data_IF_910953959312
#
_entry.id   IF_910953959312
#
_cell.length_a   1.000
_cell.length_b   1.000
_cell.length_c   1.000
_cell.angle_alpha   90.00
_cell.angle_beta   90.00
_cell.angle_gamma   90.00
#
_symmetry.space_group_name_H-M   'P 1'
#
loop_
_entity.id
_entity.type
_entity.pdbx_description
1 polymer ?
#
# COMPACT_ATOMS: atom_id res chain seq x y z
N UNK A 1 24.52 14.93 34.99
CA UNK A 1 24.23 14.34 33.34
C UNK A 1 22.63 14.55 32.81
N UNK A 2 22.87 15.18 31.56
CA UNK A 2 21.96 15.75 31.22
C UNK A 2 21.51 14.65 29.77
N UNK A 3 20.16 13.61 30.09
CA UNK A 3 20.42 12.84 29.11
C UNK A 3 19.57 14.04 27.87
N UNK A 4 20.33 14.21 26.65
CA UNK A 4 19.97 14.84 25.30
C UNK A 4 18.85 14.19 24.74
N UNK A 5 17.63 14.39 24.65
CA UNK A 5 16.45 13.83 24.22
C UNK A 5 16.66 13.66 22.59
N UNK A 6 17.05 12.33 22.02
CA UNK A 6 17.12 12.55 20.32
C UNK A 6 15.87 13.31 20.01
N UNK A 7 16.31 14.01 18.77
CA UNK A 7 15.10 14.85 18.23
C UNK A 7 14.13 13.45 17.64
N UNK A 8 13.01 13.00 18.83
CA UNK A 8 12.54 11.81 18.19
C UNK A 8 11.88 12.06 16.54
N UNK A 9 12.07 11.41 15.92
CA UNK A 9 11.54 11.22 14.02
C UNK A 9 10.33 11.63 14.22
N UNK A 10 9.32 12.19 15.21
CA UNK A 10 7.65 12.27 15.26
C UNK A 10 7.69 14.08 14.78
N UNK A 11 6.57 14.10 14.41
CA UNK A 11 6.48 15.34 13.80
C UNK A 11 5.71 16.53 15.13
N UNK A 12 6.26 18.10 15.83
CA UNK A 12 5.81 18.23 16.59
C UNK A 12 4.14 18.97 16.71
N UNK A 13 3.41 18.84 15.86
CA UNK A 13 2.22 19.22 15.44
C UNK A 13 1.31 17.68 15.10
N UNK A 14 1.70 16.92 14.54
CA UNK A 14 0.75 15.86 14.06
C UNK A 14 1.24 14.55 14.65
N UNK A 15 0.31 14.12 14.92
CA UNK A 15 0.46 11.84 15.76
C UNK A 15 0.70 11.49 14.42
N UNK A 16 1.37 10.16 14.63
CA UNK A 16 1.81 9.25 13.54
C UNK A 16 2.77 9.29 12.38
N UNK A 17 3.17 10.51 12.63
CA UNK A 17 3.63 11.30 11.49
C UNK A 17 5.04 11.30 11.48
N UNK A 18 6.13 10.71 10.89
CA UNK A 18 7.82 10.78 10.60
C UNK A 18 8.26 11.20 9.22
N UNK A 19 9.38 11.83 8.98
CA UNK A 19 9.49 12.70 7.88
C UNK A 19 10.72 11.39 7.74
N UNK A 20 10.97 10.57 6.23
CA UNK A 20 12.16 9.83 5.59
C UNK A 20 11.95 11.00 4.26
N UNK A 21 13.67 11.02 4.13
CA UNK A 21 14.30 11.30 2.84
C UNK A 21 13.34 12.62 2.23
N UNK A 22 12.92 13.56 2.62
CA UNK A 22 11.75 14.42 2.47
C UNK A 22 10.70 13.73 1.99
N UNK A 23 9.68 12.61 2.31
CA UNK A 23 8.76 12.17 2.68
C UNK A 23 8.18 12.31 3.73
N UNK A 24 6.83 12.40 4.04
CA UNK A 24 6.08 12.07 5.32
C UNK A 24 5.32 11.11 5.27
N UNK A 25 5.77 10.18 6.36
CA UNK A 25 5.11 8.91 6.57
C UNK A 25 4.20 8.47 7.36
N UNK A 26 3.28 7.79 7.26
CA UNK A 26 2.07 7.75 7.87
C UNK A 26 2.04 6.15 8.59
N UNK A 27 1.88 5.47 9.66
CA UNK A 27 2.21 4.46 10.41
C UNK A 27 1.18 4.13 11.41
N UNK A 28 0.81 3.61 11.91
CA UNK A 28 -0.62 2.93 13.30
C UNK A 28 0.10 1.52 14.15
N UNK A 29 0.26 1.71 15.04
CA UNK A 29 0.35 0.34 16.09
C UNK A 29 -1.12 0.15 16.68
N UNK A 30 -1.71 -0.99 16.52
CA UNK A 30 -2.67 -1.56 17.25
C UNK A 30 -2.63 -1.56 19.00
N UNK A 31 -3.43 -0.86 19.27
CA UNK A 31 -3.07 -1.18 20.98
C UNK A 31 -3.18 -2.92 21.48
N UNK A 32 -3.51 -3.85 21.01
CA UNK A 32 -3.70 -5.10 21.27
C UNK A 32 -2.69 -6.13 20.61
N UNK A 33 -1.61 -5.36 19.65
CA UNK A 33 -1.00 -6.41 18.57
C UNK A 33 0.19 -5.28 18.71
N UNK A 34 1.65 -6.09 18.52
CA UNK A 34 2.89 -5.67 18.17
C UNK A 34 3.12 -5.36 16.43
N UNK A 35 1.86 -5.87 15.51
CA UNK A 35 2.26 -5.37 14.35
C UNK A 35 1.81 -3.62 14.02
N UNK A 36 3.06 -3.28 13.17
CA UNK A 36 2.51 -1.91 12.29
C UNK A 36 2.12 -2.22 11.47
N UNK A 37 0.81 -1.02 11.27
CA UNK A 37 -0.04 -0.80 9.59
C UNK A 37 0.94 0.31 9.29
N UNK A 38 1.53 -0.12 7.91
CA UNK A 38 1.83 0.56 7.23
C UNK A 38 0.70 1.69 6.28
N UNK A 39 0.79 3.22 6.10
CA UNK A 39 -0.69 3.80 5.85
C UNK A 39 -0.39 4.34 4.42
N UNK A 40 0.97 5.22 4.56
CA UNK A 40 1.56 5.18 3.44
C UNK A 40 2.78 6.33 3.50
N UNK A 41 3.24 7.08 2.35
CA UNK A 41 4.14 7.79 2.21
C UNK A 41 3.23 9.21 1.55
N UNK A 42 3.66 10.28 1.82
CA UNK A 42 2.56 11.24 1.25
C UNK A 42 3.38 12.47 1.47
N UNK A 43 3.26 13.64 0.29
CA UNK A 43 4.44 14.58 -0.20
C UNK A 43 3.99 15.93 1.03
N UNK A 44 3.09 15.96 1.72
CA UNK A 44 2.58 16.95 2.94
C UNK A 44 2.47 16.31 4.07
N UNK A 45 2.63 16.90 5.34
CA UNK A 45 2.37 16.39 6.50
C UNK A 45 0.45 16.45 6.77
N UNK A 46 -0.01 17.45 6.33
CA UNK A 46 -1.72 17.47 6.30
C UNK A 46 -2.05 16.23 6.08
N UNK A 47 -1.77 15.52 5.14
CA UNK A 47 -2.16 14.41 4.10
C UNK A 47 -2.02 13.58 4.83
N UNK A 48 -0.74 13.02 5.32
CA UNK A 48 0.00 12.12 6.47
C UNK A 48 -0.82 12.23 7.62
N UNK A 49 -1.46 13.18 8.37
CA UNK A 49 -2.29 13.15 9.21
C UNK A 49 -3.40 12.53 8.79
N UNK A 50 -4.17 13.66 8.03
CA UNK A 50 -5.30 12.70 7.81
C UNK A 50 -5.61 11.75 7.74
N UNK A 51 -4.50 10.70 7.15
CA UNK A 51 -4.52 9.41 6.37
C UNK A 51 -4.36 8.61 8.19
N UNK A 52 -3.88 9.52 9.27
CA UNK A 52 -3.48 8.53 10.51
C UNK A 52 -4.69 8.74 10.88
N UNK A 53 -5.87 9.82 10.89
CA UNK A 53 -7.14 10.11 11.60
C UNK A 53 -8.23 8.85 11.37
N UNK A 54 -8.17 8.68 10.51
CA UNK A 54 -8.73 7.36 9.48
C UNK A 54 -8.67 6.09 10.32
N UNK A 55 -7.52 5.81 10.06
CA UNK A 55 -6.76 4.79 11.05
C UNK A 55 -6.83 4.74 12.23
N UNK A 56 -6.80 5.58 12.96
CA UNK A 56 -6.74 6.09 14.28
C UNK A 56 -8.46 5.81 14.76
N UNK A 57 -9.72 6.44 13.77
CA UNK A 57 -10.85 5.73 13.85
C UNK A 57 -10.93 4.32 13.90
N UNK A 58 -10.20 3.91 12.71
CA UNK A 58 -11.21 2.97 12.56
C UNK A 58 -10.57 1.39 13.98
N UNK A 59 -9.49 1.93 14.28
CA UNK A 59 -9.37 0.91 15.20
C UNK A 59 -9.42 0.95 16.93
N UNK A 60 -9.13 2.35 16.53
CA UNK A 60 -10.04 3.00 18.29
C UNK A 60 -11.71 3.21 18.63
N UNK A 61 -12.24 3.27 17.50
CA UNK A 61 -13.70 3.87 17.00
C UNK A 61 -13.40 5.85 17.65
N UNK A 62 -14.71 6.14 18.29
CA UNK A 62 -14.98 7.44 18.60
C UNK A 62 -14.19 7.77 19.55
N UNK A 63 -13.14 7.27 20.42
CA UNK A 63 -12.19 7.89 21.41
C UNK A 63 -11.12 7.81 21.24
N UNK A 64 -10.84 7.64 19.60
CA UNK A 64 -9.46 7.94 19.11
C UNK A 64 -9.01 9.44 18.99
N UNK A 65 -7.76 9.47 19.41
CA UNK A 65 -7.42 10.87 19.27
C UNK A 65 -7.21 11.42 17.91
N UNK A 66 -7.91 12.24 17.35
CA UNK A 66 -7.17 12.21 15.74
C UNK A 66 -6.84 14.24 16.09
N UNK A 67 -5.75 14.38 15.07
CA UNK A 67 -5.34 15.32 15.00
C UNK A 67 -6.65 16.57 14.22
N UNK A 68 -7.29 16.23 13.38
CA UNK A 68 -8.35 17.07 12.87
C UNK A 68 -9.30 17.06 13.13
N UNK A 69 -10.26 17.22 14.22
CA UNK A 69 -11.25 17.33 15.03
C UNK A 69 -12.72 17.51 14.32
N UNK A 70 -12.38 18.57 13.03
CA UNK A 70 -13.49 18.95 12.50
C UNK A 70 -13.78 18.21 10.96
N UNK A 71 -12.88 17.61 10.93
CA UNK A 71 -12.59 16.47 9.45
C UNK A 71 -13.23 15.05 10.08
N UNK A 72 -13.54 14.88 11.20
CA UNK A 72 -13.95 13.17 11.44
C UNK A 72 -15.40 12.76 10.63
N UNK A 73 -16.31 13.83 10.78
CA UNK A 73 -17.26 14.00 9.85
C UNK A 73 -17.02 13.49 8.34
N UNK A 74 -16.31 13.80 7.91
CA UNK A 74 -15.86 13.75 6.06
C UNK A 74 -15.18 13.23 5.81
N UNK A 75 -14.59 11.99 6.71
CA UNK A 75 -13.84 10.88 6.77
C UNK A 75 -14.02 9.50 5.88
N UNK A 76 -14.18 9.12 5.05
CA UNK A 76 -14.05 7.86 4.80
C UNK A 76 -14.52 6.36 5.55
N UNK A 77 -15.47 5.95 6.06
CA UNK A 77 -15.17 4.91 6.89
C UNK A 77 -14.75 3.55 6.22
N UNK A 78 -13.82 3.31 7.03
CA UNK A 78 -13.32 1.36 6.35
C UNK A 78 -14.37 0.18 6.24
N UNK A 79 -14.63 -0.36 5.44
CA UNK A 79 -15.16 -1.50 5.34
C UNK A 79 -15.40 -2.29 6.43
N UNK A 80 -14.03 -2.69 6.90
CA UNK A 80 -13.69 -3.60 8.09
C UNK A 80 -12.03 -2.81 8.96
N UNK A 81 -11.76 -4.04 9.64
CA UNK A 81 -10.84 -3.53 10.63
C UNK A 81 -9.51 -4.42 9.90
N UNK A 82 -9.92 -4.61 9.04
CA UNK A 82 -8.76 -4.97 7.84
C UNK A 82 -7.21 -4.26 7.07
N UNK A 83 -6.08 -4.60 7.72
CA UNK A 83 -5.44 -3.41 6.89
C UNK A 83 -5.10 -2.89 5.60
N UNK A 84 -5.68 -3.92 4.79
CA UNK A 84 -6.19 -3.60 3.52
C UNK A 84 -7.15 -2.43 3.62
N UNK A 85 -8.48 -2.51 3.89
CA UNK A 85 -9.47 -1.25 4.13
C UNK A 85 -9.05 -0.05 4.98
N UNK A 86 -8.06 -0.56 5.98
CA UNK A 86 -7.74 0.96 6.71
C UNK A 86 -6.95 1.63 5.79
N UNK A 87 -5.89 0.96 4.87
CA UNK A 87 -4.81 1.53 4.26
C UNK A 87 -5.70 2.42 3.01
N UNK A 88 -6.91 1.70 2.59
CA UNK A 88 -7.94 2.52 1.37
C UNK A 88 -8.34 3.54 1.67
N UNK A 89 -9.40 3.34 3.14
CA UNK A 89 -9.70 4.28 3.65
C UNK A 89 -9.16 5.43 4.14
N UNK A 90 -7.87 5.57 4.55
CA UNK A 90 -6.85 6.33 4.97
C UNK A 90 -6.28 7.35 3.82
N UNK A 91 -5.88 6.23 2.81
CA UNK A 91 -5.79 6.73 1.45
C UNK A 91 -6.48 7.91 0.63
N UNK A 92 -8.18 7.31 0.97
CA UNK A 92 -8.62 8.47 0.75
C UNK A 92 -9.26 9.83 1.30
N UNK A 93 -8.59 9.90 2.72
CA UNK A 93 -8.89 10.71 3.43
C UNK A 93 -7.76 11.80 3.25
N UNK A 94 -6.31 11.07 2.91
CA UNK A 94 -5.49 11.72 2.54
C UNK A 94 -5.86 12.74 1.03
N UNK A 95 -6.43 12.22 0.35
CA UNK A 95 -6.81 13.20 -1.14
C UNK A 95 -7.91 14.21 -0.63
N UNK A 96 -8.72 13.51 0.04
CA UNK A 96 -9.89 14.78 0.45
C UNK A 96 -8.72 16.23 1.14
N UNK A 97 -7.86 15.57 2.20
CA UNK A 97 -6.77 16.83 2.76
C UNK A 97 -6.36 17.62 1.50
N UNK A 98 -5.73 17.01 0.64
CA UNK A 98 -4.92 17.55 -0.73
C UNK A 98 -5.41 18.75 -1.60
N UNK A 99 -7.08 18.32 -1.59
CA UNK A 99 -8.04 18.93 -2.39
C UNK A 99 -8.89 20.10 -1.35
N UNK A 100 -8.65 20.12 -0.14
CA UNK A 100 -9.18 21.11 0.48
C UNK A 100 -7.69 22.23 0.69
N UNK A 101 -6.20 21.48 0.64
CA UNK A 101 -5.20 22.65 0.33
C UNK A 101 -5.26 23.39 -1.00
N UNK A 102 -5.74 22.36 -1.93
CA UNK A 102 -6.04 23.29 -3.63
C UNK A 102 -7.21 24.27 -3.30
N UNK A 103 -8.69 23.63 -2.91
CA UNK A 103 -9.66 24.35 -3.31
C UNK A 103 -10.01 25.72 -2.15
N UNK A 104 -9.00 26.53 -1.43
CA UNK A 104 -9.17 27.78 -0.53
C UNK A 104 -8.68 28.86 -1.89
N UNK A 105 -9.35 28.56 -2.79
CA UNK A 105 -9.63 29.66 -3.92
C UNK A 105 -11.74 29.65 -3.45
N UNK A 106 -11.83 30.89 -2.87
CA UNK A 106 -12.81 31.32 -2.72
C UNK A 106 -13.79 31.29 -3.46
N UNK A 107 -14.84 30.23 -3.90
CA UNK A 107 -16.30 31.11 -4.87
C UNK A 107 -17.34 29.72 -4.04
N UNK A 108 -18.54 30.39 -3.80
CA UNK A 108 -19.67 30.19 -3.38
C UNK A 108 -20.40 29.44 -4.12
N UNK A 109 -20.36 28.15 -4.95
CA UNK A 109 -21.38 28.07 -6.05
C UNK A 109 -21.82 26.71 -6.01
N UNK A 110 -23.34 26.54 -5.79
CA UNK A 110 -23.87 25.27 -5.88
C UNK A 110 -24.13 24.33 -7.39
N UNK A 111 -23.77 23.18 -7.13
CA UNK A 111 -24.26 22.85 -8.23
C UNK A 111 -23.70 21.17 -8.82
N UNK A 112 -23.46 19.87 -9.21
CA UNK A 112 -23.74 19.24 -9.85
C UNK A 112 -22.59 19.76 -11.38
N UNK A 113 -21.55 18.84 -11.18
CA UNK A 113 -21.45 17.83 -12.88
C UNK A 113 -20.01 17.68 -12.87
N UNK A 114 -19.88 16.42 -13.33
CA UNK A 114 -19.07 15.93 -13.46
C UNK A 114 -18.42 16.98 -14.94
N UNK A 115 -16.61 17.10 -15.26
CA UNK A 115 -16.47 16.02 -16.12
C UNK A 115 -14.84 15.58 -15.90
N UNK A 116 -14.65 14.98 -16.60
CA UNK A 116 -13.46 14.19 -18.01
C UNK A 116 -12.35 14.68 -17.26
N UNK A 117 -11.05 14.18 -16.89
CA UNK A 117 -9.88 13.69 -17.41
C UNK A 117 -8.61 15.13 -18.00
N UNK A 118 -7.65 15.44 -17.65
CA UNK A 118 -6.61 15.51 -19.10
C UNK A 118 -5.23 14.61 -17.55
N UNK A 119 -4.61 14.51 -18.06
CA UNK A 119 -3.60 12.91 -17.44
C UNK A 119 -2.19 14.16 -17.26
N UNK A 120 -1.40 13.70 -15.95
CA UNK A 120 -0.10 13.69 -15.86
C UNK A 120 0.26 12.97 -15.29
N UNK A 121 1.64 12.10 -15.58
CA UNK A 121 1.92 10.91 -14.86
C UNK A 121 2.81 11.39 -13.24
N UNK A 122 1.87 10.55 -12.68
CA UNK A 122 2.49 10.18 -11.64
C UNK A 122 2.04 8.97 -11.13
N UNK A 123 2.61 7.69 -10.94
CA UNK A 123 2.40 6.47 -10.79
C UNK A 123 1.79 6.75 -9.19
N UNK A 124 0.50 6.39 -9.51
CA UNK A 124 -1.11 5.95 -8.69
C UNK A 124 -1.41 4.53 -9.05
N UNK A 125 -0.45 3.68 -8.06
CA UNK A 125 -0.50 2.13 -8.43
C UNK A 125 -2.47 2.04 -7.64
N UNK A 126 -3.08 2.05 -8.60
CA UNK A 126 -4.55 1.48 -8.51
C UNK A 126 -4.17 0.32 -8.65
N UNK A 127 -4.77 -0.60 -7.54
CA UNK A 127 -4.64 -1.80 -7.61
C UNK A 127 -5.85 -2.22 -8.48
N UNK A 128 -5.23 -2.75 -9.64
CA UNK A 128 -6.00 -3.35 -10.74
C UNK A 128 -6.31 -4.54 -10.03
N UNK A 129 -7.74 -5.57 -9.89
CA UNK A 129 -8.25 -6.48 -9.50
C UNK A 129 -7.04 -7.82 -10.48
N UNK A 130 -6.41 -8.10 -9.99
CA UNK A 130 -5.58 -9.20 -10.65
C UNK A 130 -6.10 -9.79 -11.20
N UNK A 131 -7.20 -10.29 -10.87
CA UNK A 131 -8.09 -11.85 -11.13
C UNK A 131 -8.48 -11.46 -12.58
N UNK A 132 -8.59 -10.15 -13.01
CA UNK A 132 -8.94 -9.51 -14.56
C UNK A 132 -8.07 -9.63 -15.52
N UNK A 133 -6.99 -8.88 -15.09
CA UNK A 133 -5.82 -8.72 -15.64
C UNK A 133 -5.01 -9.78 -16.10
N UNK A 134 -4.88 -10.79 -14.82
CA UNK A 134 -4.18 -12.43 -15.62
C UNK A 134 -5.10 -13.49 -16.29
N UNK A 135 -6.44 -12.84 -16.41
CA UNK A 135 -7.39 -13.60 -17.79
C UNK A 135 -7.65 -15.22 -16.44
N UNK A 136 -7.38 -15.13 -15.45
CA UNK A 136 -7.18 -16.86 -14.37
C UNK A 136 -8.16 -17.47 -14.52
N UNK A 137 -9.48 -17.83 -15.16
CA UNK A 137 -10.28 -18.81 -14.98
C UNK A 137 -10.10 -19.08 -16.37
N UNK A 138 -9.34 -18.29 -17.71
CA UNK A 138 -9.52 -18.94 -18.79
C UNK A 138 -7.63 -19.80 -18.80
N UNK A 139 -6.79 -19.39 -18.23
CA UNK A 139 -5.56 -19.80 -17.80
C UNK A 139 -5.59 -21.31 -17.49
N UNK A 140 -6.74 -21.63 -16.30
CA UNK A 140 -6.89 -22.75 -15.78
C UNK A 140 -7.26 -23.57 -17.25
N UNK A 141 -8.31 -23.44 -17.64
CA UNK A 141 -8.91 -24.18 -18.95
C UNK A 141 -7.58 -24.35 -19.79
N UNK A 142 -7.00 -23.45 -20.21
CA UNK A 142 -6.13 -23.45 -21.43
C UNK A 142 -4.89 -24.68 -20.75
N UNK A 143 -4.45 -24.53 -19.74
CA UNK A 143 -3.33 -25.81 -19.07
C UNK A 143 -4.01 -26.99 -18.93
N UNK A 144 -5.48 -27.17 -18.69
CA UNK A 144 -5.72 -28.35 -18.43
C UNK A 144 -5.68 -29.35 -20.14
N UNK A 145 -6.17 -28.50 -21.11
CA UNK A 145 -6.13 -28.90 -22.65
C UNK A 145 -4.92 -29.11 -22.89
N UNK A 146 -3.40 -28.56 -22.24
CA UNK A 146 -2.31 -28.46 -23.06
C UNK A 146 -1.56 -30.05 -22.59
N UNK A 147 -2.34 -30.74 -21.06
CA UNK A 147 -2.24 -32.56 -20.82
C UNK A 147 -2.65 -33.38 -21.41
N UNK A 148 -4.26 -33.08 -21.63
CA UNK A 148 -4.83 -33.85 -22.88
C UNK A 148 -3.64 -34.45 -24.47
N UNK A 149 -3.00 -33.59 -24.49
CA UNK A 149 -1.84 -33.45 -26.10
C UNK A 149 -1.14 -34.69 -25.40
N UNK A 150 -1.28 -36.14 -26.32
CA UNK A 150 -0.44 -37.31 -25.80
C UNK A 150 1.04 -36.75 -25.96
N UNK A 151 2.18 -36.91 -25.04
CA UNK A 151 3.26 -36.53 -25.47
C UNK A 151 3.82 -36.83 -26.97
N UNK A 152 5.08 -36.65 -27.22
CA UNK A 152 5.74 -37.36 -28.69
C UNK A 152 6.55 -38.39 -28.25
N UNK A 153 6.55 -39.36 -29.10
CA UNK A 153 7.11 -40.69 -28.61
C UNK A 153 8.63 -40.90 -29.19
N UNK A 154 9.74 -41.01 -28.14
CA UNK A 154 11.48 -40.76 -28.25
C UNK A 154 11.42 -42.24 -29.01
N UNK A 155 12.11 -42.55 -30.22
CA UNK A 155 12.55 -43.56 -30.37
C UNK A 155 14.12 -44.03 -29.12
N UNK A 156 14.14 -44.71 -28.55
CA UNK A 156 15.40 -44.56 -27.51
C UNK A 156 16.54 -45.38 -28.62
N UNK A 157 17.62 -44.55 -28.83
CA UNK A 157 18.76 -44.89 -28.38
C UNK A 157 19.53 -45.23 -27.49
N UNK A 158 20.70 -45.90 -26.80
CA UNK A 158 21.08 -46.20 -25.74
C UNK A 158 22.62 -45.62 -26.39
N UNK A 159 23.28 -44.88 -26.02
CA UNK A 159 24.72 -44.96 -25.60
C UNK A 159 25.17 -43.85 -24.91
N UNK A 160 25.59 -45.36 -23.66
CA UNK A 160 26.44 -44.62 -22.54
C UNK A 160 28.07 -44.49 -23.70
N UNK A 161 28.22 -43.03 -22.94
CA UNK A 161 29.69 -42.52 -22.17
C UNK A 161 29.62 -41.27 -21.86
N UNK A 162 29.90 -41.31 -20.38
CA UNK A 162 30.22 -40.59 -19.36
C UNK A 162 31.68 -40.07 -18.98
N UNK A 163 32.83 -39.61 -19.02
CA UNK A 163 33.65 -40.13 -18.60
C UNK A 163 33.68 -38.92 -16.89
N UNK A 164 34.04 -39.87 -16.14
CA UNK A 164 34.40 -39.28 -14.41
C UNK A 164 35.90 -38.36 -14.75
N UNK A 165 35.25 -37.12 -14.73
CA UNK A 165 36.20 -36.42 -13.43
C UNK A 165 35.39 -35.13 -13.21
N UNK A 166 35.07 -34.32 -12.54
CA UNK A 166 35.75 -32.74 -11.82
C UNK A 166 35.49 -32.76 -10.45
N UNK A 167 36.71 -32.93 -9.62
CA UNK A 167 36.71 -32.96 -8.06
C UNK A 167 36.52 -31.29 -8.02
N UNK A 168 35.54 -31.37 -7.00
CA UNK A 168 34.88 -30.41 -6.90
C UNK A 168 34.94 -29.56 -5.30
N UNK A 169 36.23 -28.36 -5.31
CA UNK A 169 36.44 -28.03 -4.76
C UNK A 169 35.41 -26.82 -3.85
N UNK A 170 34.67 -27.36 -2.56
CA UNK A 170 33.50 -26.67 -2.26
C UNK A 170 34.04 -25.11 -1.76
N UNK A 171 33.15 -24.44 -2.30
CA UNK A 171 33.26 -22.78 -2.43
C UNK A 171 32.11 -22.53 -1.62
N UNK A 172 31.91 -23.04 -0.09
CA UNK A 172 31.31 -22.75 0.58
C UNK A 172 31.90 -23.35 2.26
N UNK A 173 33.28 -23.41 2.16
CA UNK A 173 33.93 -23.18 3.36
C UNK A 173 33.62 -21.28 4.15
N UNK A 174 32.77 -21.22 4.59
CA UNK A 174 33.26 -19.80 5.97
C UNK A 174 32.61 -20.62 7.68
#
# INVERSE_FOLDING_TARGET
MASASSPSGKHPLYRGIRRRSGKWVSEIREPRKTTRIWLGTYPTPEMAAAAYDVAALALKGAEAFVNFPASVASYPLPASISSADIRKAAAAAALLKKAESKGIEIDLGSGHSHPAKKEEMTSTEEYMDEDVFLNLPNLLVDMAEGLLVSPPRLSSTPSDDWPEKSDGESLWSY
#
